data_IF_694610216958
#
_entry.id   IF_694610216958
#
_cell.length_a   1.000
_cell.length_b   1.000
_cell.length_c   1.000
_cell.angle_alpha   90.00
_cell.angle_beta   90.00
_cell.angle_gamma   90.00
#
_symmetry.space_group_name_H-M   'P 1'
#
loop_
_entity.id
_entity.type
_entity.pdbx_description
1 polymer ?
#
# COMPACT_ATOMS: atom_id res chain seq x y z
N UNK A 1 -21.32 -29.06 25.37
CA UNK A 1 -20.31 -28.30 24.38
C UNK A 1 -20.84 -26.86 23.83
N UNK A 2 -21.51 -26.80 23.83
CA UNK A 2 -22.31 -24.86 23.82
C UNK A 2 -21.80 -24.09 25.30
N UNK A 3 -22.40 -25.12 26.77
CA UNK A 3 -22.56 -24.97 27.42
C UNK A 3 -21.39 -24.49 28.34
N UNK A 4 -20.13 -25.92 27.82
CA UNK A 4 -18.74 -25.97 28.17
C UNK A 4 -18.20 -24.84 28.13
N UNK A 5 -18.41 -24.25 26.77
CA UNK A 5 -17.45 -23.34 25.82
C UNK A 5 -17.91 -21.90 26.49
N UNK A 6 -19.56 -21.75 26.57
CA UNK A 6 -19.78 -20.55 27.53
C UNK A 6 -19.72 -20.33 29.05
N UNK A 7 -19.26 -21.37 29.45
CA UNK A 7 -18.41 -21.83 30.82
C UNK A 7 -16.89 -21.34 30.91
N UNK A 8 -16.21 -21.56 29.83
CA UNK A 8 -14.77 -21.68 29.61
C UNK A 8 -14.58 -19.94 29.34
N UNK A 9 -15.57 -19.16 28.68
CA UNK A 9 -15.76 -17.92 28.40
C UNK A 9 -15.76 -17.06 29.11
N UNK A 10 -16.85 -17.34 30.02
CA UNK A 10 -16.95 -16.56 31.37
C UNK A 10 -15.46 -16.65 32.75
N UNK A 11 -15.29 -18.14 32.75
CA UNK A 11 -13.39 -17.76 33.25
C UNK A 11 -12.69 -17.62 32.91
N UNK A 12 -12.65 -17.13 31.22
CA UNK A 12 -11.01 -16.88 30.96
C UNK A 12 -11.67 -15.13 31.26
N UNK A 13 -12.34 -14.75 31.10
CA UNK A 13 -12.93 -13.21 31.16
C UNK A 13 -12.74 -13.18 32.73
N UNK A 14 -12.96 -13.07 33.84
CA UNK A 14 -12.50 -13.38 35.17
C UNK A 14 -11.26 -13.25 35.56
N UNK A 15 -10.44 -14.40 34.91
CA UNK A 15 -8.92 -14.59 35.21
C UNK A 15 -7.99 -13.34 34.36
N UNK A 16 -8.67 -12.86 33.09
CA UNK A 16 -8.61 -11.29 32.56
C UNK A 16 -8.53 -10.29 33.54
N UNK A 17 -9.73 -10.05 34.05
CA UNK A 17 -9.98 -9.22 34.54
C UNK A 17 -8.86 -9.20 35.98
N UNK A 18 -8.68 -10.24 37.48
CA UNK A 18 -8.23 -10.73 37.91
C UNK A 18 -6.03 -9.86 37.62
N UNK A 19 -5.55 -10.47 36.32
CA UNK A 19 -4.62 -9.99 35.90
C UNK A 19 -4.58 -8.48 35.44
N UNK A 20 -5.89 -8.40 34.99
CA UNK A 20 -5.54 -6.77 34.82
C UNK A 20 -5.58 -5.96 36.26
N UNK A 21 -5.99 -6.44 37.18
CA UNK A 21 -6.35 -5.59 38.41
C UNK A 21 -4.72 -5.69 39.07
N UNK A 22 -4.38 -6.97 39.09
CA UNK A 22 -2.62 -7.35 39.19
C UNK A 22 -1.80 -6.70 38.97
N UNK A 23 -2.05 -5.91 37.76
CA UNK A 23 -0.98 -5.27 37.28
C UNK A 23 -1.06 -3.81 36.75
N UNK A 24 -2.05 -3.38 37.11
CA UNK A 24 -3.11 -2.30 37.18
C UNK A 24 -2.81 -1.34 35.00
N UNK A 25 -3.51 -2.69 35.13
CA UNK A 25 -3.52 -2.56 33.42
C UNK A 25 -4.97 -2.84 32.95
N UNK A 26 -5.38 -2.32 31.73
CA UNK A 26 -6.56 -2.39 31.27
C UNK A 26 -7.12 -3.59 30.56
N UNK A 27 -8.47 -4.58 30.86
CA UNK A 27 -8.58 -5.82 30.67
C UNK A 27 -8.17 -6.18 28.54
N UNK A 28 -8.46 -4.90 28.31
CA UNK A 28 -8.12 -5.31 26.75
C UNK A 28 -7.10 -5.02 26.76
N UNK A 29 -6.10 -4.84 27.19
CA UNK A 29 -4.55 -4.83 27.26
C UNK A 29 -3.91 -6.00 27.50
N UNK A 30 -4.37 -6.83 28.57
CA UNK A 30 -4.06 -8.51 29.05
C UNK A 30 -4.48 -9.38 27.79
N UNK A 31 -6.12 -8.97 27.43
CA UNK A 31 -6.51 -9.33 26.23
C UNK A 31 -5.38 -9.80 25.20
N UNK A 32 -5.41 -8.42 24.67
CA UNK A 32 -4.11 -8.45 23.47
C UNK A 32 -2.93 -8.82 23.84
N UNK A 33 -2.10 -9.28 24.90
CA UNK A 33 -1.10 -9.81 25.39
C UNK A 33 -0.94 -11.16 25.26
N UNK A 34 -1.93 -11.83 25.90
CA UNK A 34 -2.35 -13.50 25.85
C UNK A 34 -2.70 -13.68 24.30
N UNK A 35 -3.42 -12.96 23.27
CA UNK A 35 -3.49 -13.42 22.07
C UNK A 35 -2.52 -12.93 20.76
N UNK A 36 -1.49 -12.60 21.57
CA UNK A 36 -0.32 -12.11 20.87
C UNK A 36 -0.83 -10.59 19.18
N UNK A 37 -2.23 -10.41 20.35
CA UNK A 37 -2.69 -9.68 19.11
C UNK A 37 -1.09 -8.17 18.86
N UNK A 38 -1.13 -8.21 17.42
CA UNK A 38 -0.58 -6.91 16.95
C UNK A 38 -0.42 -5.50 17.61
N UNK A 39 0.55 -5.05 18.29
CA UNK A 39 0.44 -3.75 18.61
C UNK A 39 0.55 -2.60 17.56
N UNK A 40 0.56 -3.10 16.64
CA UNK A 40 0.35 -2.21 15.33
C UNK A 40 -0.90 -1.37 15.24
N UNK A 41 -1.31 -0.26 15.72
CA UNK A 41 -2.62 0.50 15.28
C UNK A 41 -3.17 -0.07 13.64
N UNK A 42 -4.26 -0.08 13.59
CA UNK A 42 -5.11 -0.30 12.62
C UNK A 42 -4.71 1.00 11.45
N UNK A 43 -5.20 1.29 10.41
CA UNK A 43 -5.10 2.31 9.63
C UNK A 43 -5.88 3.00 10.32
N UNK A 44 -5.50 4.48 10.76
CA UNK A 44 -6.84 5.30 11.60
C UNK A 44 -7.71 5.87 10.61
N UNK A 45 -9.17 5.42 11.26
CA UNK A 45 -10.35 5.56 10.44
C UNK A 45 -10.27 7.27 10.16
N UNK A 46 -11.08 7.33 8.80
CA UNK A 46 -11.69 8.49 8.34
C UNK A 46 -12.23 9.62 9.45
N UNK A 47 -12.09 10.63 9.23
CA UNK A 47 -12.73 11.49 10.21
C UNK A 47 -13.93 12.09 9.72
N UNK A 48 -14.78 12.45 10.10
CA UNK A 48 -16.08 12.92 9.07
C UNK A 48 -15.76 14.87 8.51
N UNK A 49 -14.98 15.27 10.19
CA UNK A 49 -14.47 16.74 9.76
C UNK A 49 -13.51 16.66 8.19
N UNK A 50 -12.85 15.59 8.63
CA UNK A 50 -11.63 15.55 7.31
C UNK A 50 -12.41 15.18 5.61
N UNK A 51 -13.24 14.53 5.80
CA UNK A 51 -14.18 14.12 4.60
C UNK A 51 -14.75 15.40 4.26
N UNK A 52 -15.75 16.26 5.16
CA UNK A 52 -16.12 17.29 5.09
C UNK A 52 -15.59 18.51 4.66
N UNK A 53 -13.79 18.86 5.40
CA UNK A 53 -13.57 19.73 4.50
C UNK A 53 -12.93 19.26 3.13
N UNK A 54 -12.65 17.78 3.08
CA UNK A 54 -12.29 17.39 1.34
C UNK A 54 -13.17 17.53 0.58
N UNK A 55 -14.73 18.09 0.76
CA UNK A 55 -15.60 18.21 -0.14
C UNK A 55 -15.79 19.64 -0.47
N UNK A 56 -15.53 20.15 0.82
CA UNK A 56 -15.74 22.13 0.56
C UNK A 56 -14.07 22.18 -0.15
N UNK A 57 -12.96 21.26 -0.12
CA UNK A 57 -11.90 21.49 -0.79
C UNK A 57 -11.88 21.48 -2.17
N UNK A 58 -12.70 20.21 -2.50
CA UNK A 58 -13.51 19.78 -4.02
C UNK A 58 -13.96 20.44 -4.23
N UNK A 59 -14.73 21.20 -4.25
CA UNK A 59 -15.90 22.50 -4.26
C UNK A 59 -15.19 23.80 -5.07
N UNK A 60 -14.31 24.61 -3.63
CA UNK A 60 -13.78 25.59 -4.16
C UNK A 60 -12.60 25.28 -5.15
N UNK A 61 -11.98 24.38 -5.23
CA UNK A 61 -11.16 23.97 -6.14
C UNK A 61 -11.76 23.52 -7.94
N UNK A 62 -13.26 23.66 -7.69
CA UNK A 62 -13.63 22.71 -8.92
C UNK A 62 -13.76 24.33 -9.93
N UNK A 63 -12.88 24.26 -11.01
CA UNK A 63 -12.79 25.25 -12.55
C UNK A 63 -11.63 26.27 -12.11
N UNK A 64 -10.64 25.83 -10.89
CA UNK A 64 -9.73 26.33 -10.81
C UNK A 64 -8.78 25.58 -11.54
N UNK A 65 -7.48 26.83 -12.47
CA UNK A 65 -6.25 26.21 -12.53
C UNK A 65 -4.97 25.67 -11.87
N UNK A 66 -4.42 24.73 -12.41
CA UNK A 66 -2.78 24.39 -11.66
C UNK A 66 -2.16 25.40 -10.67
N UNK A 67 -2.50 26.13 -9.84
CA UNK A 67 -1.58 26.98 -9.14
C UNK A 67 -2.65 27.84 -7.90
N UNK A 68 -3.72 28.04 -8.88
CA UNK A 68 -4.53 28.90 -8.38
C UNK A 68 -5.73 28.26 -7.07
N UNK A 69 -5.70 27.15 -7.08
CA UNK A 69 -5.94 26.20 -6.27
C UNK A 69 -5.36 26.12 -4.77
N UNK A 70 -6.55 26.59 -3.66
CA UNK A 70 -6.35 26.31 -2.61
C UNK A 70 -5.83 25.52 -1.73
N UNK A 71 -4.84 25.27 -1.50
CA UNK A 71 -3.93 24.15 -0.01
C UNK A 71 -4.78 24.21 0.87
N UNK A 72 -4.61 22.77 1.31
CA UNK A 72 -5.50 22.26 2.50
C UNK A 72 -5.09 23.10 3.83
N UNK A 73 -3.84 23.81 4.31
CA UNK A 73 -3.88 24.25 5.25
C UNK A 73 -4.56 25.80 5.18
N UNK A 74 -4.80 26.79 3.98
CA UNK A 74 -5.99 27.64 3.65
C UNK A 74 -7.69 27.08 3.40
N UNK A 75 -7.85 26.03 3.02
CA UNK A 75 -9.20 25.88 3.73
C UNK A 75 -9.45 25.19 4.95
N UNK A 76 -8.67 24.87 5.65
CA UNK A 76 -8.78 24.77 7.15
C UNK A 76 -9.00 26.24 7.71
N UNK A 77 -8.26 26.67 7.37
CA UNK A 77 -8.07 28.64 7.84
C UNK A 77 -9.39 29.01 7.20
N UNK A 78 -10.02 29.29 6.50
CA UNK A 78 -11.40 29.36 5.99
C UNK A 78 -12.41 28.94 6.61
N UNK A 79 -12.27 27.37 6.94
CA UNK A 79 -13.32 26.60 7.74
C UNK A 79 -13.35 27.07 9.05
N UNK A 80 -12.00 27.58 9.97
CA UNK A 80 -12.06 28.56 10.92
C UNK A 80 -12.41 29.46 10.82
N UNK A 81 -12.63 30.46 9.98
CA UNK A 81 -13.20 31.64 10.11
C UNK A 81 -15.21 31.41 9.68
N UNK A 82 -15.26 30.48 9.08
CA UNK A 82 -16.65 30.31 8.91
C UNK A 82 -16.71 29.05 9.01
N UNK A 83 -17.29 28.77 10.14
CA UNK A 83 -17.48 27.38 10.60
C UNK A 83 -18.97 27.04 10.16
N UNK A 84 -20.03 27.89 9.51
CA UNK A 84 -21.20 27.30 9.00
C UNK A 84 -20.79 26.97 7.80
N UNK A 85 -19.65 26.85 6.56
CA UNK A 85 -19.21 26.01 5.38
C UNK A 85 -19.48 24.43 5.81
N UNK A 86 -19.34 23.99 7.31
CA UNK A 86 -19.57 22.33 8.13
C UNK A 86 -20.87 22.14 8.31
N UNK A 87 -21.76 23.01 8.34
CA UNK A 87 -22.87 22.70 8.76
C UNK A 87 -23.90 22.78 6.66
N UNK A 88 -25.04 21.80 7.14
CA UNK A 88 -26.41 21.74 6.18
C UNK A 88 -25.88 20.60 5.45
N UNK A 89 -24.94 19.80 6.01
CA UNK A 89 -24.96 18.39 5.19
C UNK A 89 -25.84 17.17 6.22
N UNK A 90 -26.74 16.30 5.32
CA UNK A 90 -27.72 15.42 6.05
C UNK A 90 -26.85 14.02 5.96
N UNK A 91 -26.98 13.91 7.25
CA UNK A 91 -26.53 12.12 7.89
C UNK A 91 -26.38 11.20 6.55
N UNK A 92 -26.89 11.31 5.26
CA UNK A 92 -26.65 10.60 4.34
C UNK A 92 -25.37 11.07 3.60
N UNK A 93 -24.98 12.25 3.29
CA UNK A 93 -24.30 12.83 2.41
C UNK A 93 -22.91 12.85 3.47
N UNK A 94 -22.88 13.01 4.75
CA UNK A 94 -21.77 12.72 5.84
C UNK A 94 -21.64 11.47 5.90
N UNK A 95 -22.40 10.35 5.56
CA UNK A 95 -21.76 8.59 5.40
C UNK A 95 -21.32 8.63 3.93
N UNK A 96 -21.87 9.22 2.73
CA UNK A 96 -21.09 9.36 1.26
C UNK A 96 -19.60 9.99 1.69
N UNK A 97 -19.60 11.32 1.75
CA UNK A 97 -18.16 11.67 1.95
C UNK A 97 -17.16 10.70 2.68
N UNK A 98 -17.78 10.20 4.18
CA UNK A 98 -16.44 8.73 4.28
C UNK A 98 -16.32 8.03 3.79
N UNK A 99 -17.23 7.16 2.93
CA UNK A 99 -17.08 6.14 1.97
C UNK A 99 -16.20 6.93 0.71
N UNK A 100 -16.34 7.40 0.48
CA UNK A 100 -15.79 8.59 -0.88
C UNK A 100 -13.84 8.88 -0.50
N UNK A 101 -14.02 9.04 1.03
CA UNK A 101 -12.56 9.24 1.25
C UNK A 101 -11.65 7.82 1.21
N UNK A 102 -12.52 6.78 1.78
CA UNK A 102 -12.11 5.50 1.81
C UNK A 102 -11.84 5.19 0.93
N UNK A 103 -12.89 5.57 -0.31
CA UNK A 103 -12.60 5.17 -2.04
C UNK A 103 -11.00 5.57 -2.37
N UNK A 104 -11.09 7.11 -2.16
CA UNK A 104 -9.64 7.98 -2.57
C UNK A 104 -8.43 7.18 -1.82
N UNK A 105 -8.39 6.83 -0.74
CA UNK A 105 -7.56 6.17 0.21
C UNK A 105 -7.70 5.04 -0.24
N UNK A 106 -7.94 3.81 -0.66
CA UNK A 106 -7.55 2.70 -1.18
C UNK A 106 -7.10 2.75 -3.15
N UNK A 107 -7.55 3.92 -3.48
CA UNK A 107 -7.18 4.56 -5.01
C UNK A 107 -5.90 5.19 -4.50
N UNK A 108 -5.06 5.61 -4.14
CA UNK A 108 -3.91 6.39 -3.53
C UNK A 108 -3.14 5.09 -3.27
N UNK A 109 -3.29 4.22 -2.49
CA UNK A 109 -2.85 2.73 -2.22
C UNK A 109 -2.59 2.01 -3.16
N UNK A 110 -3.13 1.64 -3.94
CA UNK A 110 -3.69 0.39 -5.43
C UNK A 110 -2.69 1.51 -6.56
N UNK A 111 -3.69 2.70 -6.66
CA UNK A 111 -3.49 3.45 -8.06
C UNK A 111 -1.85 3.65 -8.60
N UNK A 112 -1.96 3.10 -9.84
CA UNK A 112 -0.45 3.23 -10.49
C UNK A 112 0.02 4.42 -10.41
N UNK A 113 1.51 4.90 -10.06
CA UNK A 113 1.99 5.98 -10.59
C UNK A 113 1.74 6.32 -11.82
N UNK A 114 1.49 7.14 -12.49
CA UNK A 114 2.03 7.88 -13.57
C UNK A 114 3.14 7.93 -14.52
N UNK A 115 4.58 7.40 -13.42
CA UNK A 115 5.59 8.09 -13.46
C UNK A 115 6.59 7.03 -12.82
N UNK A 116 7.29 6.44 -14.08
CA UNK A 116 8.05 4.96 -13.61
C UNK A 116 8.94 5.22 -13.16
N UNK A 117 9.76 6.78 -12.65
CA UNK A 117 10.32 6.94 -11.76
C UNK A 117 9.79 6.66 -10.42
N UNK A 118 8.67 7.52 -9.99
CA UNK A 118 7.82 7.69 -8.98
C UNK A 118 7.16 6.20 -8.65
N UNK A 119 7.20 5.23 -9.50
CA UNK A 119 7.11 3.54 -9.66
C UNK A 119 8.28 2.79 -8.54
N UNK A 120 9.29 3.34 -9.03
CA UNK A 120 10.26 2.48 -8.78
C UNK A 120 10.68 3.17 -7.08
N UNK A 121 10.99 4.61 -6.95
CA UNK A 121 10.95 4.85 -5.85
C UNK A 121 9.89 4.14 -4.78
N UNK A 122 8.91 4.07 -4.94
CA UNK A 122 7.33 3.69 -4.20
C UNK A 122 8.16 2.32 -4.07
N UNK A 123 8.53 0.86 -5.05
CA UNK A 123 9.14 -0.22 -5.06
C UNK A 123 10.23 0.04 -3.96
N UNK A 124 11.15 0.73 -3.75
CA UNK A 124 12.37 0.62 -3.23
C UNK A 124 11.91 0.96 -1.62
N UNK A 125 10.98 2.00 -1.35
CA UNK A 125 10.75 2.42 0.07
C UNK A 125 10.40 1.07 0.72
N UNK A 126 9.13 0.91 -0.37
CA UNK A 126 8.44 -0.88 0.25
C UNK A 126 9.40 -1.82 0.85
N UNK A 127 10.43 -2.23 -0.31
CA UNK A 127 11.47 -3.04 0.26
C UNK A 127 12.22 -2.67 1.60
N UNK A 128 12.27 -1.49 1.49
CA UNK A 128 13.16 -1.02 2.72
C UNK A 128 11.85 -1.30 4.24
N UNK A 129 10.95 -1.11 3.90
CA UNK A 129 10.11 -1.44 4.51
C UNK A 129 10.31 -3.47 5.40
N UNK A 130 10.17 -3.56 4.35
CA UNK A 130 9.93 -5.25 4.05
C UNK A 130 11.40 -6.19 5.13
N UNK A 131 12.71 -5.15 4.93
CA UNK A 131 14.09 -5.69 5.31
C UNK A 131 13.83 -5.53 6.45
N UNK A 132 13.32 -4.40 7.25
CA UNK A 132 12.97 -4.08 8.51
C UNK A 132 12.26 -5.15 9.31
N UNK A 133 11.02 -5.54 8.72
CA UNK A 133 10.19 -6.54 9.55
C UNK A 133 10.68 -7.91 9.41
N UNK A 134 11.28 -8.44 8.11
CA UNK A 134 12.19 -9.79 7.79
C UNK A 134 12.98 -9.94 8.95
N UNK A 135 14.13 -8.91 8.79
CA UNK A 135 15.16 -8.64 10.30
C UNK A 135 14.28 -8.51 11.48
N UNK A 136 13.48 -7.87 11.79
CA UNK A 136 12.55 -8.15 13.05
C UNK A 136 11.86 -8.92 13.30
N UNK A 137 11.19 -10.01 12.07
CA UNK A 137 11.02 -11.31 12.68
C UNK A 137 11.85 -12.43 12.71
N UNK A 138 13.31 -12.27 11.84
CA UNK A 138 14.38 -13.10 12.74
C UNK A 138 15.04 -12.71 14.10
N UNK A 139 15.25 -11.67 14.63
CA UNK A 139 15.94 -11.49 15.79
C UNK A 139 14.58 -11.79 16.56
N UNK A 140 13.34 -11.68 16.12
CA UNK A 140 12.52 -11.87 17.64
C UNK A 140 11.58 -13.03 18.07
N UNK A 141 11.69 -13.93 16.74
CA UNK A 141 11.32 -15.16 16.86
C UNK A 141 11.81 -16.47 15.92
N UNK A 142 13.09 -15.96 15.95
CA UNK A 142 14.42 -16.83 14.93
C UNK A 142 14.21 -17.46 13.61
N UNK A 143 12.93 -16.53 13.39
CA UNK A 143 11.84 -17.13 11.53
C UNK A 143 13.57 -16.39 10.53
N UNK A 144 13.90 -17.60 10.30
CA UNK A 144 14.59 -17.55 8.75
C UNK A 144 13.21 -16.95 6.96
N UNK A 145 13.94 -16.12 7.15
CA UNK A 145 12.82 -16.07 5.78
C UNK A 145 13.89 -14.54 4.33
N UNK A 146 13.75 -14.85 3.57
CA UNK A 146 13.93 -13.87 2.41
C UNK A 146 12.90 -13.84 1.48
N UNK A 147 12.97 -12.63 0.69
CA UNK A 147 11.90 -12.49 -0.50
C UNK A 147 12.33 -11.82 -1.75
N UNK A 148 12.28 -12.46 -2.76
CA UNK A 148 13.11 -11.98 -4.51
C UNK A 148 11.81 -10.97 -4.86
N UNK A 149 11.79 -10.15 -5.34
CA UNK A 149 11.23 -9.15 -6.20
C UNK A 149 11.48 -8.52 -7.56
N UNK A 150 10.48 -8.72 -8.44
CA UNK A 150 11.50 -8.69 -9.77
C UNK A 150 10.35 -7.74 -10.67
N UNK A 151 10.61 -7.19 -11.75
CA UNK A 151 9.71 -6.13 -12.80
C UNK A 151 8.43 -7.54 -13.04
N UNK A 152 7.28 -6.87 -13.27
CA UNK A 152 6.72 -7.81 -14.04
C UNK A 152 6.63 -7.74 -15.45
N UNK A 153 6.64 -6.19 -16.09
CA UNK A 153 7.13 -5.93 -17.57
C UNK A 153 8.68 -5.43 -17.86
N UNK A 154 8.89 -5.52 -18.79
CA UNK A 154 10.40 -5.40 -19.58
C UNK A 154 10.53 -4.17 -19.75
N UNK A 155 9.58 -2.86 -19.91
CA UNK A 155 9.88 -1.35 -19.84
C UNK A 155 10.01 -0.92 -18.38
N UNK A 156 9.74 -1.59 -17.61
CA UNK A 156 9.77 -1.07 -15.85
C UNK A 156 11.29 -1.37 -15.90
N UNK A 157 11.46 0.21 -14.73
CA UNK A 157 13.00 0.55 -14.93
C UNK A 157 13.50 0.34 -13.38
N UNK A 158 12.27 -0.83 -12.92
CA UNK A 158 12.87 -1.71 -11.13
C UNK A 158 13.59 -2.54 -10.96
N UNK A 159 14.78 -2.40 -10.66
CA UNK A 159 15.84 -3.17 -10.57
C UNK A 159 15.27 -4.32 -9.95
N UNK A 160 15.25 -5.61 -10.25
CA UNK A 160 15.06 -7.11 -9.41
C UNK A 160 15.49 -6.80 -8.09
N UNK A 161 15.20 -6.88 -6.80
CA UNK A 161 15.54 -7.17 -5.37
C UNK A 161 15.49 -8.24 -4.66
N UNK A 162 16.62 -8.83 -4.27
CA UNK A 162 16.77 -9.74 -2.50
C UNK A 162 16.55 -8.90 -1.46
N UNK A 163 15.65 -9.60 -0.52
CA UNK A 163 15.76 -9.42 0.68
C UNK A 163 15.95 -10.99 1.31
N UNK A 164 16.64 -10.49 2.68
CA UNK A 164 17.10 -12.11 3.15
C UNK A 164 17.75 -11.52 4.58
N UNK A 165 17.04 -12.70 5.84
CA UNK A 165 16.94 -12.65 7.11
C UNK A 165 18.18 -13.83 7.08
N UNK A 166 19.25 -13.24 7.81
CA UNK A 166 20.75 -14.61 8.43
C UNK A 166 21.23 -15.33 7.49
N UNK A 167 21.66 -14.67 6.51
CA UNK A 167 21.55 -14.99 4.97
C UNK A 167 20.92 -16.66 4.53
N UNK A 168 19.70 -16.07 4.44
CA UNK A 168 18.37 -16.97 4.24
C UNK A 168 18.68 -17.43 2.71
N UNK A 169 19.68 -16.62 1.47
CA UNK A 169 19.58 -16.90 0.46
C UNK A 169 20.97 -18.03 -0.15
N UNK A 170 21.58 -18.67 0.80
CA UNK A 170 22.50 -19.46 0.64
C UNK A 170 22.22 -20.87 0.59
N UNK A 171 20.35 -21.23 1.11
CA UNK A 171 19.95 -22.14 0.71
C UNK A 171 19.63 -22.02 -0.76
N UNK A 172 19.37 -21.31 -1.70
CA UNK A 172 19.59 -21.30 -3.04
C UNK A 172 20.78 -22.13 -3.32
N UNK A 173 21.69 -21.88 -2.92
CA UNK A 173 23.55 -22.61 -3.09
C UNK A 173 23.54 -23.94 -2.64
N UNK A 174 23.12 -23.94 -1.53
CA UNK A 174 23.52 -25.34 -0.93
C UNK A 174 22.21 -26.14 -1.36
N UNK A 175 21.26 -25.94 -1.18
CA UNK A 175 20.54 -27.26 -1.80
C UNK A 175 19.66 -26.83 -3.36
N UNK A 176 19.61 -25.34 -3.55
CA UNK A 176 18.64 -25.48 -5.04
C UNK A 176 19.92 -25.67 -6.10
N UNK A 177 21.50 -25.70 -5.35
CA UNK A 177 22.58 -25.83 -6.74
C UNK A 177 22.68 -24.73 -7.45
N UNK A 178 22.43 -23.20 -7.11
CA UNK A 178 21.94 -22.18 -7.71
C UNK A 178 22.02 -20.83 -7.47
N UNK A 179 22.96 -20.25 -7.95
CA UNK A 179 23.14 -18.66 -7.56
C UNK A 179 22.01 -18.11 -7.40
N UNK A 180 21.65 -17.06 -6.10
CA UNK A 180 20.35 -16.36 -6.02
C UNK A 180 20.44 -15.35 -6.93
N UNK A 181 21.20 -14.49 -7.64
CA UNK A 181 21.00 -14.09 -8.45
C UNK A 181 20.42 -14.37 -10.16
N UNK A 182 21.24 -15.82 -10.43
CA UNK A 182 20.49 -16.79 -11.58
C UNK A 182 18.71 -17.31 -10.86
N UNK A 183 18.07 -17.33 -10.14
CA UNK A 183 17.03 -17.51 -9.56
C UNK A 183 16.46 -16.60 -9.78
N UNK A 184 16.52 -14.80 -8.95
CA UNK A 184 16.06 -14.18 -9.67
C UNK A 184 15.94 -13.54 -10.98
N UNK A 185 16.98 -14.18 -11.15
CA UNK A 185 16.76 -13.82 -13.05
C UNK A 185 15.76 -14.68 -13.90
N UNK A 186 15.91 -16.11 -13.37
CA UNK A 186 14.87 -16.66 -14.13
C UNK A 186 13.43 -16.35 -13.65
N UNK A 187 13.54 -16.00 -12.51
CA UNK A 187 12.11 -15.19 -11.93
C UNK A 187 11.48 -14.51 -12.76
N UNK A 188 12.15 -13.06 -12.81
CA UNK A 188 12.37 -11.95 -13.40
C UNK A 188 11.88 -12.69 -15.42
N UNK A 189 12.82 -13.39 -15.90
CA UNK A 189 12.26 -13.75 -16.76
C UNK A 189 10.61 -14.36 -17.56
N UNK A 190 10.60 -15.37 -16.10
CA UNK A 190 9.02 -15.64 -16.33
C UNK A 190 8.19 -14.86 -16.11
N UNK A 191 8.41 -13.72 -14.98
CA UNK A 191 6.96 -13.21 -14.23
C UNK A 191 7.09 -12.01 -16.12
N UNK A 192 8.23 -11.55 -16.99
CA UNK A 192 8.27 -10.84 -18.08
C UNK A 192 7.34 -11.65 -19.12
N UNK A 193 7.71 -12.79 -19.16
CA UNK A 193 7.18 -13.74 -20.42
C UNK A 193 5.82 -13.48 -20.36
N UNK A 194 4.63 -13.66 -18.62
CA UNK A 194 3.85 -13.94 -18.83
C UNK A 194 2.64 -13.09 -18.91
N UNK A 195 3.21 -11.93 -19.43
CA UNK A 195 2.57 -10.64 -19.56
C UNK A 195 1.21 -10.77 -18.24
N UNK A 196 1.31 -11.71 -17.65
CA UNK A 196 0.10 -11.83 -16.32
C UNK A 196 -0.09 -10.86 -15.95
N UNK A 197 -1.16 -10.00 -15.99
CA UNK A 197 -1.81 -9.16 -15.06
C UNK A 197 -2.34 -7.49 -16.27
N UNK A 198 -2.76 -7.70 -16.79
CA UNK A 198 -4.36 -6.66 -17.10
C UNK A 198 -3.53 -4.97 -17.35
N UNK A 199 -3.89 -4.90 -18.69
CA UNK A 199 -3.68 -3.44 -19.19
C UNK A 199 -2.10 -3.58 -18.84
N UNK A 200 -1.33 -2.84 -20.09
CA UNK A 200 -0.71 -1.97 -20.13
C UNK A 200 -1.48 -0.52 -19.28
N UNK A 201 -1.03 -0.27 -18.03
CA UNK A 201 -1.70 0.69 -17.60
C UNK A 201 -1.20 1.79 -17.96
N UNK A 202 -2.19 2.08 -19.28
CA UNK A 202 -1.52 2.97 -20.52
C UNK A 202 -0.63 4.26 -19.72
N UNK A 203 0.79 3.58 -19.83
CA UNK A 203 1.66 4.89 -19.00
C UNK A 203 2.05 5.64 -20.21
N UNK A 204 2.36 7.02 -20.07
CA UNK A 204 2.37 7.72 -21.27
C UNK A 204 3.34 7.69 -21.99
N UNK A 205 4.66 7.06 -21.18
CA UNK A 205 5.20 6.71 -22.01
C UNK A 205 5.44 5.71 -23.00
N UNK A 206 5.13 4.58 -22.54
CA UNK A 206 4.41 3.06 -23.35
C UNK A 206 3.50 3.80 -24.63
N UNK A 207 2.54 4.59 -24.19
CA UNK A 207 1.58 5.44 -25.74
C UNK A 207 2.41 6.02 -26.19
N UNK A 208 3.32 6.76 -26.09
CA UNK A 208 4.21 8.12 -26.67
C UNK A 208 5.37 6.95 -27.59
N UNK A 209 6.00 5.46 -26.95
CA UNK A 209 6.86 4.50 -28.07
C UNK A 209 5.85 3.93 -28.81
N UNK A 210 4.86 3.34 -28.59
CA UNK A 210 4.01 3.07 -29.45
C UNK A 210 3.72 3.98 -30.53
N UNK A 211 3.27 5.42 -30.23
CA UNK A 211 3.08 6.34 -31.33
C UNK A 211 4.43 7.04 -32.26
N UNK A 212 5.36 6.30 -31.27
CA UNK A 212 7.04 6.67 -32.43
C UNK A 212 7.18 5.42 -32.45
N UNK A 213 6.63 4.35 -32.29
CA UNK A 213 7.24 3.10 -32.83
C UNK A 213 6.07 2.87 -34.57
N UNK A 214 4.88 3.50 -34.07
CA UNK A 214 4.06 3.47 -35.64
C UNK A 214 4.46 4.55 -36.63
N UNK A 215 4.96 5.84 -36.10
CA UNK A 215 5.54 6.38 -37.00
C UNK A 215 6.97 5.88 -37.45
N UNK A 216 7.53 5.42 -36.90
CA UNK A 216 9.07 5.33 -37.42
C UNK A 216 8.66 4.16 -38.58
N UNK A 217 7.60 3.12 -38.50
CA UNK A 217 7.32 1.79 -39.20
C UNK A 217 6.74 2.70 -40.28
N UNK A 218 5.60 3.52 -39.97
CA UNK A 218 5.11 4.22 -41.44
C UNK A 218 5.94 5.00 -42.16
N UNK A 219 7.27 5.48 -41.84
CA UNK A 219 8.68 6.34 -42.45
C UNK A 219 8.95 5.25 -42.90
N UNK A 220 9.93 4.11 -42.69
CA UNK A 220 10.43 2.90 -43.13
C UNK A 220 9.57 2.49 -44.28
N UNK A 221 7.90 2.17 -43.91
CA UNK A 221 7.28 1.55 -45.57
C UNK A 221 7.53 2.64 -46.81
N UNK A 222 7.52 3.85 -46.32
CA UNK A 222 7.74 4.62 -47.31
C UNK A 222 9.12 4.74 -48.00
N UNK A 223 10.05 4.64 -46.84
CA UNK A 223 11.43 4.68 -47.68
C UNK A 223 12.15 3.31 -48.72
N UNK A 224 11.43 2.43 -48.35
CA UNK A 224 11.35 0.86 -49.10
C UNK A 224 10.37 0.64 -50.46
N UNK A 225 9.60 2.20 -50.73
CA UNK A 225 9.14 2.40 -51.77
C UNK A 225 9.25 3.10 -52.80
N UNK A 226 10.32 3.56 -52.48
CA UNK A 226 11.17 4.27 -53.64
C UNK A 226 12.17 3.68 -54.44
#
# INVERSE_FOLDING_TARGET
LAEDLDAWEVEREERMQQLAEKHGMKVTEVRRRMLGLSTYGGRRKPSLYNAKVSRIMAGLNAGRGVGERYTMPEVKAMVAEDPSMLEGFSREEEKEMIKDTLANRKAKVRGTRANHLSAATDAKRTMDRLIVEITNLAERVEMIGFAIFTRSHAHDKTLPGTIQSWGALDFFQEVMKKDPADVAHLFELWAVSRERGKTSKNKLLTMQQECTSIITTGLRRFSCSL
#
